data_IF_195114889477
#
_entry.id   IF_195114889477
#
_cell.length_a   1.000
_cell.length_b   1.000
_cell.length_c   1.000
_cell.angle_alpha   90.00
_cell.angle_beta   90.00
_cell.angle_gamma   90.00
#
_symmetry.space_group_name_H-M   'P 1'
#
loop_
_entity.id
_entity.type
_entity.pdbx_description
1 polymer ?
#
# COMPACT_ATOMS: atom_id res chain seq x y z
N UNK A 1 21.58 -12.00 -6.95
CA UNK A 1 21.42 -11.78 -8.80
C UNK A 1 20.28 -12.84 -9.89
N UNK A 2 20.28 -13.83 -9.92
CA UNK A 2 19.48 -15.12 -10.69
C UNK A 2 18.16 -14.74 -10.23
N UNK A 3 17.81 -14.74 -9.00
CA UNK A 3 16.47 -14.43 -8.75
C UNK A 3 15.13 -13.36 -9.02
N UNK A 4 16.26 -11.75 -8.88
CA UNK A 4 15.44 -10.26 -9.42
C UNK A 4 15.19 -10.69 -10.69
N UNK A 5 16.61 -11.37 -11.82
CA UNK A 5 16.42 -11.47 -13.14
C UNK A 5 14.80 -12.44 -13.68
N UNK A 6 14.59 -13.41 -12.84
CA UNK A 6 13.68 -14.23 -13.12
C UNK A 6 12.41 -13.58 -12.89
N UNK A 7 12.28 -12.80 -11.60
CA UNK A 7 11.09 -12.13 -11.30
C UNK A 7 10.72 -10.88 -12.48
N UNK A 8 11.71 -10.18 -13.04
CA UNK A 8 11.62 -9.34 -13.79
C UNK A 8 11.13 -10.03 -15.31
N UNK A 9 11.75 -10.90 -15.50
CA UNK A 9 11.41 -11.97 -16.94
C UNK A 9 9.85 -12.34 -16.27
N UNK A 10 9.17 -13.19 -15.47
CA UNK A 10 7.85 -13.03 -15.09
C UNK A 10 6.63 -12.12 -15.55
N UNK A 11 7.47 -10.95 -14.56
CA UNK A 11 6.40 -9.59 -14.70
C UNK A 11 6.63 -9.58 -16.55
N UNK A 12 7.60 -8.97 -17.00
CA UNK A 12 7.73 -8.79 -18.38
C UNK A 12 6.60 -9.42 -18.88
N UNK A 13 6.71 -10.98 -19.02
CA UNK A 13 5.88 -12.21 -20.09
C UNK A 13 4.60 -12.06 -19.82
N UNK A 14 3.98 -11.93 -18.32
CA UNK A 14 2.93 -11.56 -18.08
C UNK A 14 2.38 -10.24 -18.29
N UNK A 15 3.54 -9.35 -18.41
CA UNK A 15 2.96 -7.88 -19.14
C UNK A 15 2.40 -8.22 -20.45
N UNK A 16 3.18 -8.65 -21.45
CA UNK A 16 3.26 -9.04 -22.87
C UNK A 16 1.68 -10.24 -23.11
N UNK A 17 1.73 -10.60 -21.91
CA UNK A 17 0.84 -11.90 -22.06
C UNK A 17 -0.76 -10.77 -21.93
N UNK A 18 -0.85 -10.05 -20.67
CA UNK A 18 -1.93 -9.35 -20.38
C UNK A 18 -2.13 -7.93 -21.57
N UNK A 19 -1.18 -6.99 -21.94
CA UNK A 19 -1.36 -5.86 -22.77
C UNK A 19 -1.49 -6.39 -24.04
N UNK A 20 -1.29 -7.88 -24.65
CA UNK A 20 -1.41 -8.21 -26.07
C UNK A 20 -2.64 -8.33 -26.52
N UNK A 21 -3.67 -8.90 -25.74
CA UNK A 21 -5.22 -9.10 -25.80
C UNK A 21 -5.71 -7.98 -25.45
N UNK A 22 -5.66 -7.50 -24.75
CA UNK A 22 -6.15 -6.35 -23.83
C UNK A 22 -5.94 -4.96 -24.79
N UNK A 23 -4.61 -4.53 -25.22
CA UNK A 23 -4.49 -3.40 -26.33
C UNK A 23 -4.16 -3.34 -27.61
N UNK A 24 -3.50 -4.55 -27.89
CA UNK A 24 -2.89 -4.67 -29.38
C UNK A 24 -3.83 -5.40 -30.47
N UNK A 25 -4.97 -6.70 -29.65
CA UNK A 25 -5.50 -7.46 -31.02
C UNK A 25 -6.88 -6.37 -30.64
N UNK A 26 -7.35 -6.02 -29.79
CA UNK A 26 -8.68 -4.66 -30.15
C UNK A 26 -8.15 -3.56 -30.57
N UNK A 27 -6.71 -2.97 -31.09
CA UNK A 27 -6.22 -2.11 -32.29
C UNK A 27 -5.45 -2.86 -33.30
N UNK A 28 -5.60 -3.90 -33.83
CA UNK A 28 -5.08 -4.57 -34.93
C UNK A 28 -6.49 -4.50 -35.63
N UNK A 29 -7.75 -5.18 -34.86
CA UNK A 29 -9.06 -5.26 -35.27
C UNK A 29 -9.42 -3.59 -35.22
N UNK A 30 -9.05 -2.78 -34.71
CA UNK A 30 -9.99 -1.33 -35.40
C UNK A 30 -9.37 -0.54 -36.87
N UNK A 31 -8.14 -1.07 -36.95
CA UNK A 31 -7.61 -0.74 -37.89
C UNK A 31 -7.92 -1.43 -39.00
N UNK A 32 -8.41 -2.29 -39.18
CA UNK A 32 -8.93 -3.08 -39.77
C UNK A 32 -8.07 -4.48 -41.05
N UNK A 33 -6.52 -4.69 -39.81
CA UNK A 33 -5.75 -5.42 -40.22
C UNK A 33 -6.15 -6.71 -40.07
N UNK A 34 -7.02 -7.07 -38.90
CA UNK A 34 -7.51 -8.71 -38.30
C UNK A 34 -9.43 -7.92 -38.23
N UNK A 35 -9.86 -9.44 -38.61
CA UNK A 35 -11.29 -8.86 -38.25
C UNK A 35 -11.63 -9.82 -36.45
N UNK A 36 -12.51 -9.09 -35.97
CA UNK A 36 -13.05 -8.82 -34.25
C UNK A 36 -12.91 -10.75 -34.41
N UNK A 37 -13.63 -11.18 -34.86
CA UNK A 37 -13.17 -12.77 -34.51
C UNK A 37 -11.70 -13.43 -34.42
N UNK A 38 -10.63 -13.35 -35.59
CA UNK A 38 -9.19 -13.25 -35.43
C UNK A 38 -9.13 -13.01 -33.92
N UNK A 39 -9.55 -11.54 -33.71
CA UNK A 39 -8.35 -10.73 -32.37
C UNK A 39 -9.17 -11.65 -31.37
N UNK A 40 -10.30 -12.14 -31.41
CA UNK A 40 -10.50 -13.27 -30.33
C UNK A 40 -10.29 -14.38 -30.48
N UNK A 41 -9.44 -14.86 -31.40
CA UNK A 41 -8.88 -16.07 -30.97
C UNK A 41 -7.35 -15.80 -31.23
N UNK A 42 -6.76 -14.63 -31.60
CA UNK A 42 -5.39 -14.37 -31.33
C UNK A 42 -4.88 -14.56 -29.82
N UNK A 43 -6.87 -14.32 -28.89
CA UNK A 43 -6.27 -14.09 -27.59
C UNK A 43 -6.22 -14.90 -26.71
N UNK A 44 -6.36 -16.15 -27.22
CA UNK A 44 -6.33 -17.79 -26.71
C UNK A 44 -5.02 -17.72 -26.68
N UNK A 45 -3.98 -18.07 -27.22
CA UNK A 45 -2.56 -18.74 -27.12
C UNK A 45 -2.43 -17.77 -25.43
N UNK A 46 -2.97 -16.04 -25.71
CA UNK A 46 -2.45 -15.36 -24.62
C UNK A 46 -3.16 -15.38 -22.88
N UNK A 47 -4.22 -15.81 -22.99
CA UNK A 47 -5.36 -16.62 -22.02
C UNK A 47 -4.83 -18.00 -21.02
N UNK A 48 -4.17 -18.64 -22.28
CA UNK A 48 -3.85 -19.93 -21.80
C UNK A 48 -2.23 -19.50 -21.41
N UNK A 49 -1.24 -18.50 -21.69
CA UNK A 49 0.30 -18.25 -20.99
C UNK A 49 -0.49 -17.51 -19.95
N UNK A 50 -0.87 -16.59 -19.89
CA UNK A 50 -1.32 -16.22 -18.30
C UNK A 50 -1.52 -17.17 -17.14
N UNK A 51 -2.81 -17.95 -17.62
CA UNK A 51 -3.26 -18.94 -16.44
C UNK A 51 -1.92 -20.08 -16.55
N UNK A 52 -1.46 -20.29 -17.48
CA UNK A 52 -0.10 -20.94 -17.05
C UNK A 52 0.83 -20.28 -15.97
N UNK A 53 1.10 -19.45 -16.63
CA UNK A 53 2.05 -18.09 -15.62
C UNK A 53 1.62 -18.11 -13.75
N UNK A 54 0.15 -17.79 -13.58
CA UNK A 54 -0.87 -17.24 -12.49
C UNK A 54 -0.45 -19.27 -12.38
N UNK A 55 -0.37 -20.46 -12.55
CA UNK A 55 -0.19 -21.62 -12.04
C UNK A 55 0.77 -21.99 -11.86
N UNK A 56 1.79 -21.18 -12.52
CA UNK A 56 3.31 -21.76 -12.48
C UNK A 56 4.04 -21.27 -11.25
N UNK A 57 3.69 -19.56 -10.99
CA UNK A 57 4.16 -18.96 -10.50
C UNK A 57 3.69 -18.02 -8.95
N UNK A 58 2.08 -18.33 -8.96
CA UNK A 58 1.19 -18.74 -7.74
C UNK A 58 1.79 -19.46 -7.18
N UNK A 59 1.92 -20.72 -6.88
CA UNK A 59 2.21 -21.95 -6.76
C UNK A 59 3.17 -21.86 -5.56
N UNK A 60 2.58 -21.65 -3.87
CA UNK A 60 3.07 -22.52 -3.06
C UNK A 60 3.30 -23.94 -3.36
N UNK A 61 4.53 -24.49 -2.51
CA UNK A 61 4.73 -26.05 -2.64
C UNK A 61 3.72 -27.00 -2.74
N UNK A 62 2.62 -26.60 -1.79
CA UNK A 62 1.24 -27.55 -2.02
C UNK A 62 0.28 -28.06 -2.96
N UNK A 63 1.08 -27.28 -4.40
CA UNK A 63 -0.03 -27.21 -6.08
C UNK A 63 0.86 -28.18 -6.65
N UNK A 64 1.11 -29.54 -6.70
CA UNK A 64 1.61 -30.17 -7.55
C UNK A 64 0.26 -31.25 -7.48
N UNK A 65 -0.85 -31.10 -7.62
CA UNK A 65 -1.90 -32.10 -7.34
C UNK A 65 -3.28 -31.09 -7.60
N UNK A 66 -2.95 -29.92 -8.42
CA UNK A 66 -4.49 -29.40 -8.97
C UNK A 66 -4.79 -30.07 -10.66
N UNK A 67 -6.05 -30.19 -9.84
CA UNK A 67 -6.64 -31.59 -11.15
C UNK A 67 -6.65 -30.62 -12.06
N UNK A 68 -6.56 -31.37 -13.82
CA UNK A 68 -6.60 -30.62 -14.98
C UNK A 68 -7.60 -30.12 -15.21
N UNK A 69 -9.09 -30.31 -14.52
CA UNK A 69 -10.00 -29.66 -14.47
C UNK A 69 -9.88 -28.42 -14.21
N UNK A 70 -9.46 -28.23 -12.96
CA UNK A 70 -9.60 -26.66 -13.02
C UNK A 70 -8.21 -26.18 -13.50
N UNK A 71 -7.68 -26.02 -13.90
CA UNK A 71 -6.97 -25.36 -14.97
C UNK A 71 -7.25 -25.41 -16.46
N UNK A 72 -8.12 -26.03 -16.84
CA UNK A 72 -8.94 -26.09 -17.79
C UNK A 72 -9.99 -24.92 -17.78
N UNK A 73 -10.97 -24.83 -16.99
CA UNK A 73 -11.79 -23.92 -15.93
C UNK A 73 -11.49 -22.53 -15.84
N UNK A 74 -9.70 -22.43 -15.27
CA UNK A 74 -9.65 -21.14 -15.32
C UNK A 74 -9.37 -20.43 -16.31
N UNK A 75 -8.67 -21.18 -17.11
CA UNK A 75 -8.07 -20.85 -18.78
C UNK A 75 -9.43 -20.67 -19.56
N UNK A 76 -10.34 -21.42 -19.29
CA UNK A 76 -11.35 -21.01 -19.98
C UNK A 76 -12.28 -19.97 -19.22
N UNK A 77 -12.44 -19.65 -18.07
CA UNK A 77 -12.71 -18.69 -17.78
C UNK A 77 -11.92 -17.20 -18.13
N UNK A 78 -10.97 -17.40 -18.31
CA UNK A 78 -10.02 -16.17 -18.30
C UNK A 78 -9.89 -15.81 -19.74
N UNK A 79 -10.09 -16.58 -20.60
CA UNK A 79 -10.19 -16.47 -21.77
C UNK A 79 -11.75 -15.42 -22.33
N UNK A 80 -12.72 -16.95 -21.54
CA UNK A 80 -13.86 -15.86 -21.68
C UNK A 80 -13.99 -14.10 -21.63
N UNK A 81 -13.44 -14.14 -20.42
CA UNK A 81 -13.37 -12.83 -19.59
C UNK A 81 -12.58 -11.77 -20.80
N UNK A 82 -11.28 -12.15 -21.53
CA UNK A 82 -10.52 -11.64 -22.36
C UNK A 82 -10.85 -11.52 -23.83
N UNK A 83 -11.54 -12.36 -23.86
CA UNK A 83 -12.33 -12.51 -25.33
C UNK A 83 -13.82 -11.40 -25.43
N UNK A 84 -14.17 -11.08 -24.06
CA UNK A 84 -15.66 -9.99 -23.98
C UNK A 84 -14.72 -8.99 -24.29
N UNK A 85 -13.73 -8.33 -23.25
CA UNK A 85 -13.10 -7.26 -23.04
C UNK A 85 -12.62 -6.83 -24.52
N UNK A 86 -11.76 -7.77 -25.60
CA UNK A 86 -11.68 -7.48 -26.68
C UNK A 86 -13.01 -7.23 -27.21
N UNK A 87 -13.92 -8.30 -27.31
CA UNK A 87 -14.82 -7.87 -28.60
C UNK A 87 -15.82 -6.54 -27.78
N UNK A 88 -15.85 -6.26 -26.85
CA UNK A 88 -16.41 -4.87 -25.71
C UNK A 88 -15.55 -3.51 -26.81
N UNK A 89 -14.41 -3.83 -25.75
CA UNK A 89 -13.34 -2.89 -27.12
C UNK A 89 -13.43 -2.60 -28.48
N UNK A 90 -13.41 -3.81 -28.92
CA UNK A 90 -13.71 -3.47 -30.56
C UNK A 90 -14.76 -3.39 -31.09
N UNK A 91 -15.98 -3.68 -30.78
CA UNK A 91 -17.18 -3.46 -31.09
C UNK A 91 -17.81 -2.11 -30.96
N UNK A 92 -17.64 -1.56 -29.70
CA UNK A 92 -18.30 -0.01 -29.47
C UNK A 92 -17.40 1.22 -29.32
N UNK A 93 -16.39 0.40 -30.49
CA UNK A 93 -15.98 1.86 -30.91
C UNK A 93 -15.79 3.18 -29.57
N UNK A 94 -14.98 4.40 -30.44
CA UNK A 94 -14.60 5.75 -29.61
C UNK A 94 -15.59 6.60 -28.45
N UNK A 95 -16.90 6.32 -28.80
CA UNK A 95 -18.02 6.56 -27.80
C UNK A 95 -18.13 6.38 -26.54
N UNK A 96 -18.42 4.63 -26.45
CA UNK A 96 -18.22 4.18 -25.23
C UNK A 96 -16.90 3.78 -24.51
N UNK A 97 -15.87 4.32 -24.92
CA UNK A 97 -14.48 4.47 -23.86
C UNK A 97 -14.37 5.55 -23.16
N UNK A 98 -14.95 6.82 -23.59
CA UNK A 98 -15.47 7.80 -22.53
C UNK A 98 -16.18 7.60 -21.28
N UNK A 99 -17.53 6.30 -21.41
CA UNK A 99 -18.61 6.21 -20.61
C UNK A 99 -17.62 4.72 -19.85
N UNK A 100 -16.30 3.91 -19.98
CA UNK A 100 -15.69 3.10 -19.28
C UNK A 100 -14.71 3.91 -18.78
N UNK A 101 -14.54 5.51 -19.10
CA UNK A 101 -13.12 6.03 -18.00
C UNK A 101 -13.88 6.49 -17.07
N UNK A 102 -15.17 7.31 -17.42
CA UNK A 102 -15.64 7.74 -16.01
C UNK A 102 -15.91 7.21 -14.63
N UNK A 103 -16.36 5.73 -14.68
CA UNK A 103 -16.30 4.72 -13.44
C UNK A 103 -14.97 4.11 -12.69
N UNK A 104 -13.61 4.26 -13.49
CA UNK A 104 -12.30 4.14 -13.20
C UNK A 104 -11.75 4.78 -12.42
N UNK A 105 -11.78 6.45 -12.80
CA UNK A 105 -11.18 7.26 -11.85
C UNK A 105 -12.40 7.53 -10.66
N UNK A 106 -13.42 7.50 -10.71
CA UNK A 106 -14.76 7.28 -9.94
C UNK A 106 -14.40 6.36 -8.42
N UNK A 107 -13.95 4.54 -9.49
CA UNK A 107 -13.65 3.85 -8.40
C UNK A 107 -12.11 3.89 -7.58
N UNK A 108 -11.33 4.42 -8.37
CA UNK A 108 -10.07 4.83 -7.92
C UNK A 108 -9.96 5.82 -6.83
N UNK A 109 -10.51 7.23 -7.05
CA UNK A 109 -10.44 7.69 -6.22
C UNK A 109 -12.00 7.66 -5.27
N UNK A 110 -12.95 6.88 -5.11
CA UNK A 110 -14.00 6.34 -3.52
C UNK A 110 -12.70 5.50 -3.19
N UNK A 111 -11.64 4.67 -2.92
CA UNK A 111 -11.37 4.07 -1.97
C UNK A 111 -10.35 4.94 -0.76
N UNK A 112 -9.56 6.04 -1.54
CA UNK A 112 -8.86 7.11 -0.67
C UNK A 112 -10.19 7.74 -0.21
N UNK A 113 -10.79 8.27 -0.73
CA UNK A 113 -12.16 9.34 -0.30
C UNK A 113 -12.85 8.29 0.96
N UNK A 114 -12.91 7.03 0.97
CA UNK A 114 -13.59 6.08 1.95
C UNK A 114 -12.49 5.69 3.46
N UNK A 115 -11.26 5.72 2.59
CA UNK A 115 -10.17 5.96 3.74
C UNK A 115 -9.79 7.44 4.54
N UNK A 116 -9.96 8.30 4.15
CA UNK A 116 -9.80 9.43 4.89
C UNK A 116 -11.25 9.98 5.49
N UNK A 117 -12.79 9.68 4.56
CA UNK A 117 -13.77 9.51 5.47
C UNK A 117 -13.78 8.58 6.37
N UNK A 118 -12.84 7.36 6.71
CA UNK A 118 -12.57 6.23 7.66
C UNK A 118 -12.18 7.34 8.36
N UNK A 119 -10.64 7.84 8.48
CA UNK A 119 -10.38 7.92 9.53
C UNK A 119 -10.90 9.70 9.98
N UNK A 120 -11.32 10.31 9.06
CA UNK A 120 -11.79 11.57 9.72
C UNK A 120 -13.49 11.19 10.09
N UNK A 121 -13.51 9.90 10.68
CA UNK A 121 -15.01 9.96 11.60
C UNK A 121 -14.57 10.64 13.24
N UNK A 122 -15.22 11.11 13.73
CA UNK A 122 -15.33 11.26 15.37
C UNK A 122 -15.01 9.35 15.48
N UNK A 123 -14.27 9.38 16.96
CA UNK A 123 -14.17 8.41 17.50
C UNK A 123 -14.76 8.32 18.99
N UNK A 124 -16.33 7.98 18.88
CA UNK A 124 -16.89 8.00 20.14
C UNK A 124 -16.49 7.08 21.67
N UNK A 125 -15.82 8.45 21.72
CA UNK A 125 -15.01 7.91 23.41
C UNK A 125 -16.22 7.89 24.38
N UNK A 126 -15.32 6.86 25.25
CA UNK A 126 -16.09 6.96 26.55
C UNK A 126 -15.42 7.71 28.17
N UNK A 127 -16.00 8.39 28.33
CA UNK A 127 -15.79 8.95 29.65
C UNK A 127 -14.80 8.54 30.66
N UNK A 128 -14.68 7.23 30.84
CA UNK A 128 -14.48 6.53 31.80
C UNK A 128 -12.89 6.02 31.35
N UNK A 129 -12.58 6.05 30.06
CA UNK A 129 -11.29 5.40 29.46
C UNK A 129 -10.62 6.86 29.77
N UNK A 130 -10.89 8.35 29.69
CA UNK A 130 -10.09 8.91 29.81
C UNK A 130 -9.30 8.97 31.60
N UNK A 131 -7.67 9.32 30.98
CA UNK A 131 -6.70 9.34 31.91
C UNK A 131 -5.98 10.47 32.06
N UNK A 132 -6.10 11.17 33.34
CA UNK A 132 -5.83 12.04 33.99
C UNK A 132 -4.08 12.43 33.94
N UNK A 133 -3.52 11.41 34.29
CA UNK A 133 -2.20 10.62 34.56
C UNK A 133 -1.50 10.53 33.59
N UNK A 134 -2.12 10.08 32.11
CA UNK A 134 -1.36 10.03 31.10
C UNK A 134 -1.42 11.70 30.15
N UNK A 135 -2.18 12.52 30.47
CA UNK A 135 -2.49 13.47 29.76
C UNK A 135 -1.62 14.46 30.58
N UNK A 136 -1.63 14.67 31.73
CA UNK A 136 -0.43 15.73 32.45
C UNK A 136 0.47 15.05 32.20
N UNK A 137 1.06 14.04 31.89
CA UNK A 137 2.55 13.50 31.63
C UNK A 137 2.79 13.72 30.31
N UNK A 138 1.67 13.47 29.24
CA UNK A 138 1.91 13.66 27.68
C UNK A 138 2.16 15.47 27.76
N UNK A 139 1.45 16.52 28.33
CA UNK A 139 1.39 17.76 28.99
C UNK A 139 2.79 18.00 29.07
N UNK A 140 3.46 17.39 30.40
CA UNK A 140 4.95 18.07 31.14
C UNK A 140 5.30 17.54 29.76
N UNK A 141 5.30 16.29 28.68
CA UNK A 141 6.30 16.09 27.82
C UNK A 141 6.73 16.94 26.49
N UNK A 142 5.73 17.83 26.70
CA UNK A 142 5.70 18.99 25.45
C UNK A 142 5.56 19.96 25.93
N UNK A 143 6.06 20.30 27.39
CA UNK A 143 6.21 22.28 28.01
C UNK A 143 5.54 22.65 27.76
N UNK A 144 3.65 21.97 27.76
CA UNK A 144 2.35 22.72 27.76
C UNK A 144 1.44 22.40 28.40
N UNK A 145 1.25 23.50 29.35
CA UNK A 145 0.58 23.61 30.91
C UNK A 145 -0.94 23.98 30.54
N UNK A 146 -1.17 24.63 29.71
CA UNK A 146 -2.54 25.38 29.52
C UNK A 146 -3.03 26.03 28.07
N UNK A 147 -2.18 25.41 27.34
CA UNK A 147 -3.04 25.12 25.76
C UNK A 147 -2.87 24.26 25.16
N UNK A 148 -2.62 22.73 25.59
CA UNK A 148 -2.76 22.06 25.11
C UNK A 148 -4.53 20.78 24.53
N UNK A 149 -4.85 21.07 23.65
CA UNK A 149 -6.06 20.36 23.21
C UNK A 149 -6.02 18.93 22.75
N UNK A 150 -5.01 18.41 24.13
CA UNK A 150 -5.05 16.78 23.33
C UNK A 150 -5.24 16.31 25.07
N UNK A 151 -5.80 15.38 24.81
CA UNK A 151 -6.83 14.26 25.73
C UNK A 151 -5.88 12.69 25.78
N UNK A 152 -5.34 11.96 26.52
CA UNK A 152 -5.00 10.73 26.60
C UNK A 152 -6.42 9.90 26.82
N UNK A 153 -6.89 8.56 26.44
CA UNK A 153 -8.04 7.65 26.81
C UNK A 153 -6.92 6.56 26.48
N UNK A 154 -7.46 5.54 27.36
CA UNK A 154 -7.41 3.83 27.30
C UNK A 154 -7.76 3.36 26.59
N UNK A 155 -7.32 2.57 25.97
CA UNK A 155 -8.32 1.25 24.96
C UNK A 155 -7.80 -0.03 25.07
N UNK A 156 -9.13 -0.54 25.00
CA UNK A 156 -8.84 -1.63 25.48
C UNK A 156 -9.20 -3.05 24.69
N UNK A 157 -8.41 -2.41 23.02
CA UNK A 157 -8.69 -2.99 22.33
C UNK A 157 -7.87 -4.24 22.15
N UNK A 158 -8.23 -5.66 22.25
CA UNK A 158 -7.63 -6.59 22.32
C UNK A 158 -6.54 -6.71 21.32
N UNK A 159 -6.49 -6.20 20.39
CA UNK A 159 -5.54 -6.26 19.04
C UNK A 159 -4.57 -5.59 19.21
N UNK A 160 -3.10 -5.35 19.46
CA UNK A 160 -1.82 -5.00 20.01
C UNK A 160 -0.61 -4.67 18.55
N UNK A 161 -1.60 -3.75 17.82
CA UNK A 161 -0.99 -3.90 16.54
C UNK A 161 0.17 -2.77 16.49
N UNK A 162 0.18 -1.66 17.27
CA UNK A 162 0.19 -0.40 17.80
C UNK A 162 -0.18 -0.31 19.61
N UNK A 163 0.66 0.50 20.13
CA UNK A 163 1.04 0.56 21.42
C UNK A 163 0.15 2.08 22.49
N UNK A 164 0.09 2.94 20.92
CA UNK A 164 -0.84 4.30 21.00
C UNK A 164 -1.34 4.14 19.55
N UNK A 165 -2.37 4.60 19.38
CA UNK A 165 -3.40 4.97 18.26
C UNK A 165 -3.57 6.62 18.75
N UNK A 166 -4.35 7.33 17.38
CA UNK A 166 -4.74 8.45 17.65
C UNK A 166 -6.17 8.76 16.99
N UNK A 167 -7.07 9.22 17.59
CA UNK A 167 -8.24 9.92 16.88
C UNK A 167 -8.17 10.50 15.33
N UNK A 168 -8.84 10.31 14.76
CA UNK A 168 -8.31 11.03 13.40
C UNK A 168 -9.39 12.27 12.89
N UNK A 169 -10.19 12.57 13.92
CA UNK A 169 -11.15 13.45 13.90
C UNK A 169 -10.58 14.86 14.07
N UNK A 170 -11.46 16.05 14.22
CA UNK A 170 -10.93 17.13 14.61
C UNK A 170 -10.42 17.15 15.93
N UNK A 171 -11.21 16.08 17.06
CA UNK A 171 -10.40 16.26 18.00
C UNK A 171 -9.38 15.45 18.45
N UNK A 172 -8.35 16.36 19.04
CA UNK A 172 -7.29 15.44 19.01
C UNK A 172 -6.41 14.47 20.21
N UNK A 173 -7.62 13.39 20.15
CA UNK A 173 -6.52 12.28 21.30
C UNK A 173 -5.82 11.81 20.98
N UNK A 174 -4.98 11.03 22.08
CA UNK A 174 -4.11 9.85 21.95
C UNK A 174 -5.05 8.50 22.63
N UNK A 175 -4.79 7.46 21.92
CA UNK A 175 -5.61 6.55 22.88
C UNK A 175 -4.48 5.32 22.92
N UNK A 176 -3.99 5.16 24.13
CA UNK A 176 -3.31 4.21 24.43
C UNK A 176 -3.89 3.12 24.90
N UNK A 177 -3.19 1.64 24.45
CA UNK A 177 -4.21 0.51 24.89
C UNK A 177 -3.30 -0.32 26.00
N UNK A 178 -3.95 -0.49 26.24
CA UNK A 178 -4.14 -1.52 28.39
C UNK A 178 -2.97 -1.88 28.36
N UNK A 179 -2.54 -3.04 27.37
CA UNK A 179 -2.01 -3.67 26.81
C UNK A 179 0.05 -3.30 26.56
N UNK A 180 -0.20 -2.20 26.14
CA UNK A 180 0.86 -0.93 26.68
C UNK A 180 1.17 -1.06 28.06
N UNK A 181 0.47 -0.61 28.74
CA UNK A 181 0.51 0.08 29.97
C UNK A 181 1.14 -1.47 30.88
N UNK A 182 1.13 -2.63 30.25
CA UNK A 182 1.34 -3.69 31.15
C UNK A 182 2.67 -4.02 30.74
N UNK A 183 3.08 -3.75 29.68
CA UNK A 183 4.23 -4.49 29.00
C UNK A 183 5.47 -3.74 29.01
N UNK A 184 5.32 -2.06 29.10
CA UNK A 184 6.42 -0.83 28.89
C UNK A 184 6.53 -0.36 30.24
N UNK A 185 7.61 -0.22 30.59
CA UNK A 185 7.91 0.56 31.48
C UNK A 185 7.81 2.32 31.71
N UNK A 186 7.76 3.06 32.46
CA UNK A 186 7.26 4.47 32.45
C UNK A 186 8.23 5.19 31.32
N UNK A 187 9.40 4.95 31.85
CA UNK A 187 9.91 5.70 30.05
C UNK A 187 10.01 5.48 28.73
N UNK A 188 9.24 4.22 28.63
CA UNK A 188 8.94 3.11 27.36
C UNK A 188 7.02 4.25 26.91
N UNK A 189 6.45 4.16 27.77
CA UNK A 189 5.21 4.75 27.68
C UNK A 189 5.81 6.08 27.31
N UNK A 190 6.43 7.37 27.70
CA UNK A 190 6.52 8.42 27.49
C UNK A 190 6.61 8.41 26.04
N UNK A 191 7.91 7.67 25.51
CA UNK A 191 8.03 7.52 24.26
C UNK A 191 7.04 7.10 23.37
N UNK A 192 6.48 6.63 23.83
CA UNK A 192 4.79 5.63 23.00
C UNK A 192 3.79 7.03 22.71
N UNK A 193 3.73 7.95 23.69
CA UNK A 193 3.20 9.07 23.52
C UNK A 193 3.54 10.36 22.65
N UNK A 194 4.69 10.33 22.57
CA UNK A 194 5.30 10.91 22.03
C UNK A 194 5.68 10.36 20.51
N UNK A 195 5.61 9.70 20.34
CA UNK A 195 5.48 8.95 19.13
C UNK A 195 3.96 8.72 18.27
N UNK A 196 3.18 8.78 19.16
CA UNK A 196 1.60 8.97 18.83
C UNK A 196 1.54 10.24 18.24
N UNK A 197 1.58 11.20 19.01
CA UNK A 197 1.09 12.70 18.98
C UNK A 197 2.13 13.11 18.04
N UNK A 198 3.60 13.04 17.74
CA UNK A 198 4.09 13.74 16.57
C UNK A 198 3.90 12.81 15.17
N UNK A 199 3.55 11.82 15.42
CA UNK A 199 2.85 11.05 13.88
C UNK A 199 1.66 11.37 13.23
N UNK A 200 0.42 11.66 14.29
CA UNK A 200 -0.27 12.45 13.90
C UNK A 200 -0.13 14.33 13.91
N UNK A 201 0.62 14.68 14.45
CA UNK A 201 0.98 16.58 14.30
C UNK A 201 1.67 16.39 12.96
N UNK A 202 2.61 15.22 12.23
CA UNK A 202 2.54 15.25 11.34
C UNK A 202 1.87 15.15 10.31
N UNK A 203 0.95 15.03 10.25
CA UNK A 203 -0.23 13.62 9.05
C UNK A 203 0.07 12.91 8.69
N UNK A 204 1.25 11.34 9.50
CA UNK A 204 1.98 10.84 8.68
C UNK A 204 0.52 9.87 7.77
N UNK A 205 -0.63 9.57 8.68
CA UNK A 205 -1.16 8.64 7.96
C UNK A 205 -2.05 9.53 6.64
N UNK A 206 -2.53 10.68 7.10
CA UNK A 206 -2.94 11.35 5.96
C UNK A 206 -2.36 11.53 4.97
N UNK A 207 -0.74 12.05 4.59
CA UNK A 207 0.29 12.21 3.92
C UNK A 207 0.14 11.10 3.27
N UNK A 208 0.29 9.72 4.37
CA UNK A 208 0.61 8.28 3.39
C UNK A 208 -0.45 7.61 2.42
N UNK A 209 -1.48 8.45 2.67
CA UNK A 209 -3.02 8.29 1.71
C UNK A 209 -2.73 8.41 0.57
N UNK A 210 -3.35 10.32 0.82
CA UNK A 210 -3.14 11.05 -0.68
C UNK A 210 -1.93 11.27 -1.39
N UNK A 211 -0.58 10.71 -0.83
CA UNK A 211 0.35 10.75 -1.84
C UNK A 211 0.67 9.46 -1.92
N UNK A 212 0.12 8.62 -1.73
CA UNK A 212 0.01 7.21 -1.90
C UNK A 212 -1.02 7.06 -3.22
N UNK A 213 -2.16 7.63 -3.26
CA UNK A 213 -3.35 7.10 -4.11
C UNK A 213 -3.16 8.22 -5.41
N UNK A 214 -2.43 9.68 -4.92
CA UNK A 214 -2.10 10.58 -6.17
C UNK A 214 -1.16 9.93 -7.02
N UNK A 215 -0.22 8.56 -6.22
CA UNK A 215 1.03 8.38 -7.12
C UNK A 215 0.18 7.17 -7.87
N UNK A 216 -0.88 6.14 -7.40
CA UNK A 216 -1.68 5.36 -8.51
C UNK A 216 -2.51 6.66 -9.67
N UNK A 217 -3.28 7.18 -8.74
CA UNK A 217 -4.31 8.10 -9.64
C UNK A 217 -2.81 8.26 -11.10
N UNK A 218 -1.63 8.90 -10.84
CA UNK A 218 -0.72 9.34 -11.85
C UNK A 218 -0.32 7.90 -12.96
N UNK A 219 -0.17 7.08 -12.22
CA UNK A 219 0.08 5.79 -12.68
C UNK A 219 -1.24 5.17 -13.87
N UNK A 220 -2.15 5.44 -13.27
CA UNK A 220 -3.19 5.30 -14.12
C UNK A 220 -3.74 5.81 -14.86
N UNK A 221 -3.74 7.03 -15.03
CA UNK A 221 -3.97 8.50 -16.15
C UNK A 221 -2.95 8.46 -17.24
N UNK A 222 -1.93 7.71 -16.75
CA UNK A 222 -0.86 7.76 -17.82
C UNK A 222 -1.22 6.56 -18.92
N UNK A 223 -1.68 5.61 -17.97
CA UNK A 223 -2.16 4.33 -18.93
C UNK A 223 -3.09 4.62 -19.55
N UNK A 224 -4.29 5.28 -19.01
CA UNK A 224 -5.60 5.61 -19.53
C UNK A 224 -5.19 6.73 -20.59
N UNK A 225 -3.98 7.95 -20.84
CA UNK A 225 -4.16 8.84 -21.64
C UNK A 225 -2.85 8.14 -22.73
N UNK A 226 -2.21 7.54 -23.06
CA UNK A 226 -1.33 6.16 -23.64
C UNK A 226 -2.41 5.37 -24.37
N UNK A 227 -2.99 4.86 -23.85
CA UNK A 227 -4.27 4.31 -24.82
C UNK A 227 -5.47 5.22 -25.44
N UNK A 228 -5.60 6.32 -25.02
CA UNK A 228 -6.60 7.22 -25.87
C UNK A 228 -5.73 8.03 -26.97
N UNK A 229 -4.28 8.14 -26.92
CA UNK A 229 -3.55 8.96 -27.54
C UNK A 229 -3.09 7.58 -28.75
N UNK A 230 -2.78 6.52 -28.40
CA UNK A 230 -2.70 5.61 -29.48
C UNK A 230 -3.77 5.70 -30.49
N UNK A 231 -5.23 5.57 -30.65
CA UNK A 231 -6.29 5.82 -31.03
C UNK A 231 -6.33 7.25 -31.85
N UNK A 232 -5.76 8.04 -31.46
CA UNK A 232 -5.95 9.55 -32.10
C UNK A 232 -4.82 10.25 -33.01
N UNK A 233 -3.06 9.53 -32.55
CA UNK A 233 -2.17 10.17 -33.27
C UNK A 233 -1.79 9.11 -34.26
N UNK A 234 -0.89 9.79 -35.48
CA UNK A 234 -0.76 8.51 -36.36
C UNK A 234 0.43 7.62 -35.80
N UNK A 235 0.74 6.58 -36.22
CA UNK A 235 1.06 5.17 -35.97
C UNK A 235 3.01 5.74 -36.09
N UNK A 236 3.60 6.62 -36.19
CA UNK A 236 4.64 7.10 -36.92
C UNK A 236 4.74 7.39 -34.85
N UNK A 237 3.72 7.99 -34.00
CA UNK A 237 3.98 8.35 -32.78
C UNK A 237 3.83 7.07 -32.01
N UNK A 238 3.82 5.90 -32.62
CA UNK A 238 3.45 4.77 -31.60
C UNK A 238 4.82 4.58 -30.83
N UNK A 239 6.00 4.45 -30.88
CA UNK A 239 7.06 4.54 -30.16
C UNK A 239 6.64 5.43 -28.88
N UNK A 240 6.81 6.31 -28.92
CA UNK A 240 6.40 7.58 -27.83
C UNK A 240 5.40 6.89 -26.61
N UNK A 241 4.27 6.36 -27.57
CA UNK A 241 3.11 5.61 -26.66
C UNK A 241 3.08 4.83 -25.46
N UNK A 242 3.98 3.60 -26.74
CA UNK A 242 4.77 2.60 -26.07
C UNK A 242 5.83 2.60 -24.75
N UNK A 243 6.27 4.02 -24.57
CA UNK A 243 7.43 4.36 -23.96
C UNK A 243 6.41 4.95 -22.77
N UNK A 244 5.06 5.58 -23.01
CA UNK A 244 4.35 6.34 -22.04
C UNK A 244 3.57 5.40 -21.04
N UNK A 245 3.22 4.05 -22.03
CA UNK A 245 2.55 3.27 -21.35
C UNK A 245 3.40 2.31 -20.43
N UNK A 246 4.56 1.99 -20.89
CA UNK A 246 5.71 1.11 -19.99
C UNK A 246 5.89 1.86 -18.75
N UNK A 247 6.14 3.34 -18.90
CA UNK A 247 6.14 4.09 -17.70
C UNK A 247 4.89 3.87 -16.40
N UNK A 248 3.76 4.12 -16.65
CA UNK A 248 2.62 4.16 -16.21
C UNK A 248 3.09 2.78 -15.47
N UNK A 249 2.75 1.37 -16.43
CA UNK A 249 3.12 0.47 -15.91
C UNK A 249 4.71 0.28 -14.70
N UNK A 250 5.47 0.66 -15.12
CA UNK A 250 6.76 1.01 -14.06
C UNK A 250 5.98 1.55 -12.68
N UNK A 251 5.42 2.24 -12.96
CA UNK A 251 4.83 3.26 -11.91
C UNK A 251 4.06 2.48 -10.73
N UNK A 252 2.96 1.66 -11.27
CA UNK A 252 2.68 0.45 -10.68
C UNK A 252 2.85 -0.29 -9.84
N UNK A 253 4.28 -1.18 -10.67
CA UNK A 253 4.99 -1.90 -10.33
C UNK A 253 5.38 -1.21 -8.80
N UNK A 254 6.36 -0.07 -9.04
CA UNK A 254 6.72 0.31 -8.26
C UNK A 254 5.58 0.86 -6.78
N UNK A 255 4.44 0.90 -6.57
CA UNK A 255 3.85 1.27 -5.40
C UNK A 255 3.76 0.48 -4.15
N UNK A 256 4.55 -0.55 -4.60
CA UNK A 256 4.35 -1.12 -3.01
C UNK A 256 6.08 -0.43 -2.51
N UNK A 257 7.16 -0.18 -3.29
CA UNK A 257 8.36 0.20 -3.07
C UNK A 257 8.25 1.69 -2.75
N UNK A 258 7.45 2.45 -3.21
CA UNK A 258 6.72 4.03 -2.93
C UNK A 258 6.08 4.09 -1.68
N UNK A 259 4.89 3.25 -1.58
CA UNK A 259 4.77 3.71 0.17
C UNK A 259 5.46 2.69 1.17
N UNK A 260 6.32 1.92 0.92
CA UNK A 260 7.36 1.87 1.90
C UNK A 260 8.09 2.65 2.18
N UNK A 261 9.00 3.74 1.31
CA UNK A 261 10.09 4.53 1.32
C UNK A 261 9.66 5.66 2.07
N UNK A 262 8.42 6.15 1.57
CA UNK A 262 7.21 7.41 1.83
C UNK A 262 6.88 7.13 3.45
N UNK A 263 6.84 6.03 3.79
CA UNK A 263 6.58 5.68 5.37
C UNK A 263 7.47 5.73 5.67
N UNK A 264 8.74 5.13 5.53
CA UNK A 264 9.93 5.29 5.99
C UNK A 264 10.05 7.12 6.40
N UNK A 265 9.77 7.17 5.56
CA UNK A 265 10.31 9.05 5.31
C UNK A 265 9.61 9.33 6.61
N UNK A 266 8.04 9.70 6.44
CA UNK A 266 7.10 10.27 7.27
C UNK A 266 7.69 9.47 8.71
N UNK A 267 7.81 8.49 9.17
CA UNK A 267 8.13 8.01 10.42
C UNK A 267 9.43 8.94 10.79
N UNK A 268 10.63 8.72 9.88
CA UNK A 268 11.74 9.40 10.60
C UNK A 268 11.86 11.04 11.02
N UNK A 269 10.65 11.83 10.54
CA UNK A 269 10.05 12.66 11.12
C UNK A 269 9.73 12.47 12.41
N UNK A 270 8.94 11.91 12.54
CA UNK A 270 8.01 11.92 13.83
C UNK A 270 9.50 11.17 14.70
N UNK A 271 10.06 10.32 14.06
CA UNK A 271 11.17 9.93 15.26
C UNK A 271 12.21 10.47 15.80
N UNK A 272 12.26 11.72 14.71
CA UNK A 272 13.37 12.62 15.25
C UNK A 272 12.74 13.93 16.58
N UNK A 273 11.40 14.05 15.83
CA UNK A 273 11.03 14.91 17.02
C UNK A 273 10.79 14.31 18.54
N UNK A 274 10.69 13.40 17.97
CA UNK A 274 10.57 12.13 19.77
C UNK A 274 11.71 12.39 20.53
N UNK A 275 12.89 12.11 19.90
CA UNK A 275 14.17 12.03 19.98
C UNK A 275 14.83 13.49 20.63
N UNK A 276 14.50 14.15 20.39
CA UNK A 276 14.54 15.97 20.98
C UNK A 276 13.87 16.09 22.23
N UNK A 277 12.53 15.38 22.62
CA UNK A 277 11.98 15.16 23.87
C UNK A 277 12.47 14.75 24.67
N UNK A 278 12.70 13.37 24.69
CA UNK A 278 12.94 12.36 25.35
C UNK A 278 14.44 12.76 26.04
N UNK A 279 14.89 12.38 27.19
CA UNK A 279 16.05 12.33 27.72
C UNK A 279 17.64 11.51 27.63
N UNK A 280 17.06 10.41 26.70
CA UNK A 280 17.70 9.36 25.59
C UNK A 280 16.74 8.54 24.63
N UNK A 281 17.67 7.83 23.63
CA UNK A 281 16.84 7.21 23.03
C UNK A 281 16.78 5.40 23.50
N UNK A 282 17.19 5.30 24.04
CA UNK A 282 17.29 3.92 24.59
C UNK A 282 15.76 3.16 24.94
N UNK A 283 14.87 4.20 26.11
CA UNK A 283 13.48 3.64 26.27
C UNK A 283 12.68 3.69 24.70
N UNK A 284 12.95 4.62 24.14
CA UNK A 284 12.33 4.62 22.63
C UNK A 284 12.60 2.89 22.21
N UNK A 285 13.97 3.17 21.55
CA UNK A 285 14.65 2.02 21.08
C UNK A 285 13.90 0.84 21.50
N UNK A 286 14.13 0.18 22.97
CA UNK A 286 13.14 -0.96 23.57
C UNK A 286 12.19 -0.81 23.65
N UNK A 287 11.09 0.07 23.80
CA UNK A 287 10.13 -0.18 22.94
C UNK A 287 9.51 -0.48 21.75
N UNK A 288 10.52 0.22 21.11
CA UNK A 288 10.53 0.03 19.54
C UNK A 288 11.11 -1.82 19.55
N UNK A 289 11.12 -2.22 20.18
CA UNK A 289 11.82 -3.53 20.19
C UNK A 289 10.95 -4.45 20.80
N UNK A 290 9.93 -4.09 21.89
CA UNK A 290 9.13 -4.93 22.18
C UNK A 290 7.98 -4.61 21.55
N UNK A 291 7.63 -3.75 20.88
CA UNK A 291 6.33 -3.51 19.70
C UNK A 291 6.51 -5.06 18.83
N UNK A 292 8.36 -4.90 18.24
CA UNK A 292 8.57 -6.20 16.83
C UNK A 292 7.84 -6.95 17.30
N UNK A 293 8.40 -7.70 18.87
CA UNK A 293 7.84 -9.01 19.37
C UNK A 293 6.41 -9.38 19.35
N UNK A 294 5.75 -8.60 19.71
CA UNK A 294 4.05 -8.42 19.92
C UNK A 294 3.40 -8.74 18.54
N UNK A 295 4.19 -7.87 17.63
CA UNK A 295 3.28 -8.23 16.41
C UNK A 295 2.67 -9.61 15.23
N UNK A 296 2.08 -9.77 15.80
CA UNK A 296 1.00 -10.82 15.23
C UNK A 296 0.64 -10.75 13.56
N UNK A 297 0.66 -11.26 12.58
CA UNK A 297 -0.18 -11.03 11.46
C UNK A 297 -1.40 -11.44 11.39
N UNK A 298 -1.94 -10.26 10.62
CA UNK A 298 -3.56 -10.04 10.30
C UNK A 298 -4.68 -11.58 9.78
N UNK A 299 -3.86 -12.49 9.39
CA UNK A 299 -4.04 -13.63 8.78
C UNK A 299 -2.94 -15.00 8.96
N UNK A 300 -3.67 -15.78 9.24
CA UNK A 300 -2.58 -17.03 9.32
C UNK A 300 -2.18 -17.70 8.07
N UNK A 301 -1.11 -17.58 7.94
CA UNK A 301 -0.25 -17.46 7.03
C UNK A 301 0.67 -18.59 6.83
N UNK A 302 1.39 -19.51 5.36
CA UNK A 302 2.07 -20.62 5.22
C UNK A 302 2.92 -20.34 6.63
N UNK A 303 4.09 -21.02 6.55
CA UNK A 303 5.16 -21.19 7.23
C UNK A 303 6.27 -19.91 6.58
N UNK A 304 6.25 -20.63 5.64
CA UNK A 304 7.53 -19.67 4.30
C UNK A 304 7.51 -18.38 4.56
N UNK A 305 5.61 -17.57 4.34
CA UNK A 305 5.50 -16.81 4.94
C UNK A 305 5.56 -15.79 5.80
N UNK A 306 5.45 -16.62 6.98
CA UNK A 306 5.78 -16.08 7.94
C UNK A 306 7.10 -15.49 8.33
N UNK A 307 7.93 -16.20 8.04
CA UNK A 307 9.12 -16.42 7.80
C UNK A 307 10.08 -15.38 7.62
N UNK A 308 9.29 -14.93 6.61
CA UNK A 308 9.54 -13.62 5.09
C UNK A 308 8.84 -12.63 5.82
N UNK A 309 7.99 -12.39 6.93
CA UNK A 309 7.04 -11.75 7.52
C UNK A 309 8.03 -11.28 8.47
N UNK A 310 8.67 -12.06 9.16
CA UNK A 310 9.12 -12.08 10.47
C UNK A 310 11.18 -11.17 10.45
N UNK A 311 11.42 -11.87 9.04
CA UNK A 311 12.50 -10.95 8.58
C UNK A 311 12.76 -9.70 8.29
N UNK A 312 11.28 -9.45 7.42
CA UNK A 312 11.12 -7.90 6.88
C UNK A 312 10.54 -6.96 7.92
N UNK A 313 10.14 -7.74 8.91
CA UNK A 313 9.54 -6.76 10.23
C UNK A 313 11.07 -6.28 10.97
N UNK A 314 12.48 -7.60 11.26
CA UNK A 314 13.12 -7.66 11.58
C UNK A 314 13.76 -6.18 10.94
N UNK A 315 14.77 -6.35 9.72
CA UNK A 315 14.91 -5.12 8.87
C UNK A 315 14.26 -3.89 9.06
N UNK A 316 13.16 -3.72 9.30
CA UNK A 316 12.68 -2.63 9.30
C UNK A 316 12.68 -1.90 10.22
N UNK A 317 12.71 -2.77 11.75
CA UNK A 317 12.94 -2.54 13.04
C UNK A 317 14.54 -1.58 13.13
N UNK A 318 15.44 -2.78 12.80
CA UNK A 318 16.97 -2.57 12.82
C UNK A 318 17.12 -1.21 12.16
N UNK A 319 16.36 -1.16 10.71
CA UNK A 319 16.45 0.32 9.95
C UNK A 319 16.48 1.51 10.78
N UNK A 320 15.01 1.55 11.34
CA UNK A 320 14.89 2.19 12.51
C UNK A 320 15.69 2.68 13.72
N UNK A 321 15.98 1.40 14.29
CA UNK A 321 17.04 1.75 15.31
C UNK A 321 17.88 2.09 15.28
N UNK A 322 18.81 2.17 13.85
CA UNK A 322 20.20 2.61 13.26
C UNK A 322 19.92 4.39 13.26
N UNK A 323 18.56 4.41 12.78
CA UNK A 323 18.40 5.54 12.60
C UNK A 323 18.28 6.82 13.42
N UNK A 324 16.99 6.13 14.94
CA UNK A 324 16.97 6.85 16.33
C UNK A 324 18.68 6.78 16.49
N UNK A 325 19.31 5.97 16.55
CA UNK A 325 20.78 5.99 17.15
C UNK A 325 21.49 7.32 16.62
N UNK A 326 21.28 6.99 15.18
CA UNK A 326 22.48 8.12 14.68
C UNK A 326 21.30 9.78 15.09
N UNK A 327 20.08 9.76 14.65
CA UNK A 327 19.49 11.43 15.67
C UNK A 327 19.91 11.66 17.07
N UNK A 328 19.90 10.32 18.22
CA UNK A 328 20.37 10.72 19.27
C UNK A 328 22.23 11.15 19.43
N UNK A 329 22.96 10.64 18.44
CA UNK A 329 24.35 11.04 18.20
C UNK A 329 24.29 12.80 17.84
N UNK A 330 23.48 13.27 17.35
CA UNK A 330 23.49 14.46 16.61
C UNK A 330 22.37 15.51 17.63
N UNK A 331 21.25 14.80 17.96
CA UNK A 331 20.60 16.08 18.73
C UNK A 331 19.91 15.74 19.92
N UNK A 332 20.67 14.27 20.72
CA UNK A 332 20.22 14.41 22.02
C UNK A 332 20.82 15.03 22.99
N UNK A 333 20.06 15.77 24.13
CA UNK A 333 20.71 16.38 25.13
C UNK A 333 21.00 15.50 26.10
N UNK A 334 23.00 15.72 25.42
CA UNK A 334 23.91 15.52 26.86
C UNK A 334 23.42 15.54 28.35
#
# INVERSE_FOLDING_TARGET
MKRNIRQMMVSLVSFILIYMPVFVIPQLVLSGIITVEEGVILALPVSMGISYILLRFGRGPNVKQINPRIFALVSLLLFIILGSVVYILSAHGIVNRLLLFIPIDAVILAVPALLLHRLGKSVTLNPDDFSNEYTERLHSLLDCTDKCNHDVYLSHKAIMRSFAETSNGKEWHVMLKDGAIQQLDSSQIDAVLLEAYYSRKGGVAKKLILAGTAYVIIAVDILLISSFLITLVSQVYFIYLLVLSFAGLMMILTVPFFILKLSSFLQSRADLNVIKHLPGADPFISAIEKKKSLMVPLRPMTQKQQVRYEKRMQHITEKRINRIRKFNAVYGKM
#
